data_IF_533709088944
#
_entry.id   IF_533709088944
#
_cell.length_a   1.000
_cell.length_b   1.000
_cell.length_c   1.000
_cell.angle_alpha   90.00
_cell.angle_beta   90.00
_cell.angle_gamma   90.00
#
_symmetry.space_group_name_H-M   'P 1'
#
loop_
_entity.id
_entity.type
_entity.pdbx_description
1 polymer ?
#
# COMPACT_ATOMS: atom_id res chain seq x y z
N UNK A 1 12.48 23.73 2.27
CA UNK A 1 10.75 24.26 2.79
C UNK A 1 10.28 23.07 3.02
N UNK A 2 10.55 21.58 3.02
CA UNK A 2 9.58 20.49 2.99
C UNK A 2 9.83 20.30 4.62
N UNK A 3 11.40 20.82 5.06
CA UNK A 3 11.56 20.70 6.74
C UNK A 3 10.29 21.39 7.49
N UNK A 4 9.86 22.95 7.14
CA UNK A 4 8.60 23.94 7.44
C UNK A 4 7.44 22.67 7.04
N UNK A 5 7.33 22.79 6.53
CA UNK A 5 5.85 22.00 5.82
C UNK A 5 5.67 20.79 6.84
N UNK A 6 6.61 20.09 6.55
CA UNK A 6 6.20 18.66 7.62
C UNK A 6 5.80 19.34 9.18
N UNK A 7 6.33 20.41 9.67
CA UNK A 7 6.15 20.52 11.01
C UNK A 7 4.65 21.15 11.04
N UNK A 8 4.55 21.50 10.11
CA UNK A 8 3.25 22.45 10.29
C UNK A 8 1.80 21.18 9.90
N UNK A 9 2.47 19.80 9.03
CA UNK A 9 1.32 18.70 9.19
C UNK A 9 1.55 17.98 10.59
N UNK A 10 2.47 18.05 11.30
CA UNK A 10 2.60 17.42 12.76
C UNK A 10 1.74 18.21 13.22
N UNK A 11 2.26 19.44 13.47
CA UNK A 11 1.35 20.51 14.31
C UNK A 11 -0.33 20.10 14.09
N UNK A 12 -0.40 20.29 12.54
CA UNK A 12 -1.90 19.81 12.29
C UNK A 12 -2.45 18.26 12.69
N UNK A 13 -1.78 17.64 12.96
CA UNK A 13 -1.97 16.15 12.85
C UNK A 13 -2.34 15.90 14.55
N UNK A 14 -1.46 16.34 15.32
CA UNK A 14 -1.24 16.41 16.64
C UNK A 14 -2.74 17.12 17.76
N UNK A 15 -2.91 18.22 17.02
CA UNK A 15 -3.93 19.46 17.08
C UNK A 15 -5.82 18.92 16.99
N UNK A 16 -5.60 18.20 15.93
CA UNK A 16 -6.88 16.78 15.45
C UNK A 16 -6.92 15.80 16.44
N UNK A 17 -5.91 15.17 16.45
CA UNK A 17 -6.29 13.87 17.59
C UNK A 17 -6.20 14.65 19.06
N UNK A 18 -5.79 15.79 19.80
CA UNK A 18 -6.18 16.55 20.55
C UNK A 18 -7.68 16.50 20.77
N UNK A 19 -8.46 17.22 19.63
CA UNK A 19 -10.00 17.66 19.56
C UNK A 19 -10.62 16.69 19.88
N UNK A 20 -10.06 15.28 19.59
CA UNK A 20 -10.75 14.05 19.51
C UNK A 20 -10.68 13.19 20.25
N UNK A 21 -9.84 13.14 21.53
CA UNK A 21 -9.44 13.01 22.52
C UNK A 21 -9.55 14.00 24.08
N UNK A 22 -10.65 14.85 23.99
CA UNK A 22 -11.45 15.79 24.89
C UNK A 22 -11.51 15.08 26.06
N UNK A 23 -11.22 14.47 27.49
CA UNK A 23 -11.79 13.32 28.12
C UNK A 23 -13.40 13.97 28.82
N UNK A 24 -13.81 14.98 29.00
CA UNK A 24 -14.97 15.80 28.87
C UNK A 24 -16.38 15.30 27.78
N UNK A 25 -15.94 14.71 26.70
CA UNK A 25 -16.92 14.79 25.52
C UNK A 25 -17.77 12.96 25.76
N UNK A 26 -18.84 13.08 25.64
CA UNK A 26 -19.32 11.62 25.84
C UNK A 26 -19.48 10.75 24.48
N UNK A 27 -18.89 11.83 23.35
CA UNK A 27 -18.25 10.85 22.28
C UNK A 27 -17.18 9.66 21.64
N UNK A 28 -15.81 9.98 23.49
CA UNK A 28 -14.50 9.29 23.66
C UNK A 28 -15.53 7.72 23.99
N UNK A 29 -15.99 7.94 24.70
CA UNK A 29 -16.92 6.39 25.83
C UNK A 29 -17.11 5.83 24.48
N UNK A 30 -17.43 5.42 23.18
CA UNK A 30 -17.72 4.64 22.39
C UNK A 30 -16.21 4.04 21.58
N UNK A 31 -15.58 5.10 21.22
CA UNK A 31 -14.32 4.46 20.23
C UNK A 31 -13.49 4.13 20.98
N UNK A 32 -12.90 4.09 22.28
CA UNK A 32 -12.22 3.45 22.93
C UNK A 32 -12.64 2.21 24.18
N UNK A 33 -13.66 2.54 24.45
CA UNK A 33 -14.68 1.60 25.19
C UNK A 33 -14.14 -0.22 26.14
N UNK A 34 -13.00 -0.32 24.84
CA UNK A 34 -12.11 -2.09 25.58
C UNK A 34 -10.60 -1.13 26.12
N UNK A 35 -10.26 -0.04 25.85
CA UNK A 35 -8.76 0.48 26.21
C UNK A 35 -9.27 1.22 27.67
N UNK A 36 -8.36 0.17 28.57
CA UNK A 36 -8.31 1.24 29.73
C UNK A 36 -8.29 2.42 30.06
N UNK A 37 -8.35 3.23 31.14
CA UNK A 37 -8.85 4.66 31.37
C UNK A 37 -7.25 5.08 31.46
N UNK A 38 -6.61 4.14 32.25
CA UNK A 38 -4.63 4.69 31.98
C UNK A 38 -4.51 5.04 30.64
N UNK A 39 -4.49 4.15 29.73
CA UNK A 39 -3.74 4.07 28.39
C UNK A 39 -4.45 4.86 27.57
N UNK A 40 -5.83 5.62 27.59
CA UNK A 40 -6.20 6.47 26.80
C UNK A 40 -6.17 8.04 27.50
N UNK A 41 -5.31 7.96 29.24
CA UNK A 41 -5.34 9.35 30.21
C UNK A 41 -3.25 9.55 29.60
N UNK A 42 -2.56 8.06 29.38
CA UNK A 42 -1.43 8.49 28.81
C UNK A 42 -1.50 8.99 27.13
N UNK A 43 -1.97 8.13 26.72
CA UNK A 43 -2.33 8.87 24.86
C UNK A 43 -2.73 10.42 25.06
N UNK A 44 -3.88 10.93 25.46
CA UNK A 44 -3.78 12.24 26.04
C UNK A 44 -2.90 13.15 26.11
N UNK A 45 -2.39 12.76 27.42
CA UNK A 45 -1.39 13.20 28.31
C UNK A 45 0.25 13.54 27.26
N UNK A 46 0.54 12.51 26.71
CA UNK A 46 1.20 12.68 25.89
C UNK A 46 1.22 13.24 24.41
N UNK A 47 0.19 13.45 23.53
CA UNK A 47 -0.76 14.68 22.90
C UNK A 47 -0.52 15.67 23.13
N UNK A 48 -0.59 16.19 24.86
CA UNK A 48 -0.48 17.77 25.38
C UNK A 48 1.03 18.11 25.11
N UNK A 49 1.96 17.15 26.27
CA UNK A 49 3.20 17.73 25.75
C UNK A 49 4.09 17.99 24.61
N UNK A 50 3.95 16.99 23.58
CA UNK A 50 4.74 16.90 22.31
C UNK A 50 4.74 18.17 22.05
N UNK A 51 4.12 19.51 22.46
CA UNK A 51 4.29 21.18 21.67
C UNK A 51 4.48 21.31 22.58
N UNK A 52 4.45 21.35 24.00
CA UNK A 52 4.92 22.31 25.19
C UNK A 52 6.48 21.47 25.82
N UNK A 53 6.95 20.73 24.80
CA UNK A 53 8.33 20.29 25.61
C UNK A 53 9.43 20.40 24.81
N UNK A 54 10.75 20.75 25.15
CA UNK A 54 11.94 20.96 24.59
C UNK A 54 12.38 19.55 23.28
N UNK A 55 12.99 19.74 22.60
CA UNK A 55 13.58 18.29 22.22
C UNK A 55 14.37 17.34 23.09
N UNK A 56 14.68 17.71 24.31
CA UNK A 56 15.23 16.76 25.25
C UNK A 56 14.80 15.61 25.89
N UNK A 57 12.64 15.93 25.86
CA UNK A 57 11.62 15.40 26.29
C UNK A 57 11.23 14.55 25.72
N UNK A 58 10.98 14.96 24.12
CA UNK A 58 10.32 14.04 22.96
C UNK A 58 10.94 12.54 23.11
N UNK A 59 11.95 12.30 23.24
CA UNK A 59 12.32 10.63 23.49
C UNK A 59 11.72 9.80 24.65
N UNK A 60 11.13 10.56 24.98
CA UNK A 60 10.67 10.07 27.01
C UNK A 60 9.09 10.03 26.49
N UNK A 61 8.35 10.59 25.67
CA UNK A 61 7.30 10.92 25.34
C UNK A 61 7.35 9.55 23.74
N UNK A 62 8.54 9.81 23.37
CA UNK A 62 8.66 8.30 22.05
C UNK A 62 8.71 7.37 22.71
N UNK A 63 9.27 7.24 24.21
CA UNK A 63 8.78 5.68 24.29
C UNK A 63 7.93 5.31 24.87
N UNK A 64 7.02 6.24 25.43
CA UNK A 64 5.66 6.20 25.72
C UNK A 64 4.78 6.09 24.43
N UNK A 65 4.63 6.41 23.81
CA UNK A 65 3.80 6.32 22.42
C UNK A 65 4.29 5.51 21.90
N UNK A 66 5.74 3.98 21.62
CA UNK A 66 5.77 3.10 21.47
C UNK A 66 5.37 2.13 22.16
N UNK A 67 5.39 2.18 23.62
CA UNK A 67 4.69 1.41 24.68
C UNK A 67 3.21 0.94 24.32
N UNK A 68 2.61 2.35 23.79
CA UNK A 68 1.26 2.54 23.07
C UNK A 68 0.62 1.64 21.74
N UNK A 69 1.64 1.71 21.31
CA UNK A 69 1.74 1.26 19.87
C UNK A 69 1.61 -0.58 19.98
N UNK A 70 2.76 -0.90 20.67
CA UNK A 70 3.26 -2.23 21.02
C UNK A 70 2.18 -3.14 22.18
N UNK A 71 1.72 -1.86 23.15
CA UNK A 71 0.19 -2.55 23.41
C UNK A 71 -0.72 -2.93 22.63
N UNK A 72 -1.26 -2.00 21.78
CA UNK A 72 -1.87 -2.22 20.85
C UNK A 72 -1.73 -3.11 20.32
N UNK A 73 -0.72 -3.29 19.49
CA UNK A 73 -0.73 -4.38 18.54
C UNK A 73 -0.65 -5.84 19.56
N UNK A 74 -0.17 -6.23 20.82
CA UNK A 74 -0.23 -7.29 21.85
C UNK A 74 -2.00 -7.63 21.45
N UNK A 75 -2.95 -6.60 21.99
CA UNK A 75 -4.29 -6.38 21.88
C UNK A 75 -4.99 -7.03 20.24
N UNK A 76 -4.22 -6.45 18.94
CA UNK A 76 -4.72 -6.74 18.53
C UNK A 76 -4.58 -7.92 17.89
N UNK A 77 -3.51 -8.94 18.07
CA UNK A 77 -3.01 -10.06 18.27
C UNK A 77 -3.80 -11.28 19.61
N UNK A 78 -4.64 -10.30 20.10
CA UNK A 78 -5.22 -11.37 20.98
C UNK A 78 -6.95 -11.85 20.21
N UNK A 79 -7.36 -11.27 19.80
CA UNK A 79 -8.19 -11.84 18.66
C UNK A 79 -8.18 -12.46 17.24
N UNK A 80 -9.18 -13.13 16.70
CA UNK A 80 -9.40 -12.89 15.55
C UNK A 80 -9.72 -11.83 14.29
N UNK A 81 -8.86 -12.00 13.47
CA UNK A 81 -9.15 -10.59 12.56
C UNK A 81 -10.65 -9.98 13.08
N UNK A 82 -11.66 -10.93 12.49
CA UNK A 82 -12.61 -10.15 11.88
C UNK A 82 -13.67 -9.81 13.14
N UNK A 83 -13.14 -10.02 14.15
CA UNK A 83 -13.37 -10.08 15.74
C UNK A 83 -12.62 -8.88 16.57
N UNK A 84 -11.40 -8.35 15.89
CA UNK A 84 -11.08 -7.27 16.74
C UNK A 84 -11.42 -5.99 16.44
N UNK A 85 -11.67 -5.58 18.02
CA UNK A 85 -12.29 -4.07 18.66
C UNK A 85 -11.94 -3.34 17.97
N UNK A 86 -12.76 -2.72 17.22
CA UNK A 86 -12.93 -1.19 16.70
C UNK A 86 -11.44 -0.34 17.64
N UNK A 87 -11.72 -0.29 19.01
CA UNK A 87 -11.52 0.37 19.88
C UNK A 87 -9.52 0.60 19.69
N UNK A 88 -9.42 -0.82 19.34
CA UNK A 88 -7.75 -1.43 19.71
C UNK A 88 -7.18 -0.91 18.06
N UNK A 89 -8.20 -1.13 17.38
CA UNK A 89 -7.34 -0.56 15.84
C UNK A 89 -7.53 0.90 15.81
N UNK A 90 -8.32 1.81 16.89
CA UNK A 90 -8.24 3.57 17.06
C UNK A 90 -6.76 3.60 17.64
N UNK A 91 -6.87 2.94 19.11
CA UNK A 91 -5.75 3.28 19.88
C UNK A 91 -4.19 3.13 18.86
N UNK A 92 -4.12 2.07 18.31
CA UNK A 92 -3.10 1.22 17.63
C UNK A 92 -3.01 2.80 16.60
N UNK A 93 -3.82 3.20 15.87
CA UNK A 93 -4.08 4.54 14.62
C UNK A 93 -3.49 5.52 15.03
N UNK A 94 -3.49 6.22 16.71
CA UNK A 94 -3.62 7.46 17.16
C UNK A 94 -2.26 7.17 17.71
N UNK A 95 -1.92 6.23 18.65
CA UNK A 95 -0.21 5.57 19.04
C UNK A 95 0.19 6.08 17.70
N UNK A 96 0.67 5.38 16.63
CA UNK A 96 1.35 5.40 15.76
C UNK A 96 1.71 7.00 15.10
N UNK A 97 0.50 7.68 14.91
CA UNK A 97 0.48 8.90 14.43
C UNK A 97 1.50 9.78 15.37
N UNK A 98 0.85 9.45 16.90
CA UNK A 98 1.42 10.48 18.08
C UNK A 98 3.43 9.94 17.84
N UNK A 99 3.71 8.41 17.35
CA UNK A 99 4.99 7.77 17.40
C UNK A 99 5.68 8.65 16.06
N UNK A 100 4.96 8.72 15.38
CA UNK A 100 5.62 9.30 13.91
C UNK A 100 5.97 10.77 14.06
N UNK A 101 5.07 11.07 15.04
CA UNK A 101 5.55 12.55 15.17
C UNK A 101 6.76 13.08 15.82
N UNK A 102 6.85 12.37 17.00
CA UNK A 102 7.80 12.42 17.88
C UNK A 102 8.74 11.93 17.03
N UNK A 103 9.17 10.87 15.92
CA UNK A 103 10.38 10.45 15.78
C UNK A 103 10.51 11.88 14.68
N UNK A 104 9.94 12.28 13.75
CA UNK A 104 9.94 13.28 12.91
C UNK A 104 10.77 14.60 13.50
N UNK A 105 9.83 14.99 14.47
CA UNK A 105 10.63 15.81 15.58
C UNK A 105 11.70 15.64 15.64
N UNK A 106 12.27 14.26 16.56
CA UNK A 106 13.92 14.01 16.79
C UNK A 106 14.85 14.21 15.02
N UNK A 107 14.15 13.79 14.51
CA UNK A 107 15.05 13.36 12.85
C UNK A 107 15.21 15.11 12.34
N UNK A 108 14.16 15.79 12.63
CA UNK A 108 14.16 17.02 12.24
C UNK A 108 15.91 17.57 12.77
N UNK A 109 15.84 17.24 14.27
CA UNK A 109 17.23 17.76 14.79
C UNK A 109 18.52 17.31 14.56
N UNK A 110 18.42 15.43 14.07
CA UNK A 110 19.55 14.92 14.04
C UNK A 110 20.27 14.31 12.42
N UNK A 111 19.04 14.62 11.65
CA UNK A 111 19.17 14.68 9.88
C UNK A 111 19.42 12.97 9.31
N UNK A 112 19.08 11.70 10.02
CA UNK A 112 19.60 10.73 9.89
C UNK A 112 18.59 9.85 8.80
N UNK A 113 18.80 9.50 7.52
CA UNK A 113 18.03 8.96 7.03
C UNK A 113 17.29 7.65 6.66
N UNK A 114 17.60 6.88 8.18
CA UNK A 114 17.09 5.53 8.40
C UNK A 114 16.04 5.82 9.23
N UNK A 115 16.46 6.98 9.58
CA UNK A 115 14.94 7.21 10.85
C UNK A 115 14.04 7.60 10.19
N UNK A 116 14.32 8.27 8.64
CA UNK A 116 13.05 8.53 8.26
C UNK A 116 12.29 7.27 7.51
N UNK A 117 13.31 6.56 7.10
CA UNK A 117 12.49 4.92 6.53
C UNK A 117 11.65 4.30 7.81
N UNK A 118 12.11 4.40 9.36
CA UNK A 118 11.64 4.11 10.28
C UNK A 118 9.81 4.83 11.07
N UNK A 119 9.49 6.14 10.29
CA UNK A 119 8.40 6.78 10.34
C UNK A 119 7.07 6.47 9.30
N UNK A 120 7.92 5.88 7.90
CA UNK A 120 6.94 5.69 6.67
C UNK A 120 6.46 3.87 7.56
N UNK A 121 7.76 3.56 7.73
CA UNK A 121 7.32 1.77 8.69
C UNK A 121 6.21 2.37 8.99
N UNK A 122 6.34 2.96 10.28
CA UNK A 122 4.89 3.27 11.53
C UNK A 122 3.93 3.33 10.98
N UNK A 123 3.57 4.43 10.07
CA UNK A 123 2.61 4.83 9.53
C UNK A 123 1.64 3.66 8.56
N UNK A 124 2.86 2.92 7.66
CA UNK A 124 2.31 1.75 7.12
C UNK A 124 1.21 0.86 7.93
N UNK A 125 2.60 0.51 8.89
CA UNK A 125 1.93 -0.41 9.83
C UNK A 125 0.55 -0.22 10.17
N UNK A 126 0.08 1.07 10.68
CA UNK A 126 -1.35 1.66 10.76
C UNK A 126 -1.87 1.61 9.74
N UNK A 127 -1.83 1.53 8.20
CA UNK A 127 -2.52 1.17 7.10
C UNK A 127 -2.88 0.04 6.88
N UNK A 128 -2.11 -0.90 7.03
CA UNK A 128 -2.01 -2.21 7.10
C UNK A 128 -2.79 -3.13 8.08
N UNK A 129 -2.55 -2.53 9.31
CA UNK A 129 -2.99 -4.00 10.35
C UNK A 129 -4.17 -3.41 10.77
N UNK A 130 -4.68 -2.09 10.56
CA UNK A 130 -5.70 -1.50 11.09
C UNK A 130 -6.88 -0.96 10.18
N UNK A 131 -6.03 -0.83 8.70
CA UNK A 131 -7.02 0.33 7.70
C UNK A 131 -7.36 1.64 8.74
N UNK A 132 -6.70 2.17 9.40
CA UNK A 132 -6.64 3.36 9.84
C UNK A 132 -7.71 4.50 10.44
N UNK A 133 -8.39 3.45 10.78
CA UNK A 133 -10.07 3.82 11.12
C UNK A 133 -9.77 5.11 12.23
N UNK A 134 -10.81 5.78 11.65
CA UNK A 134 -11.63 7.18 12.73
C UNK A 134 -11.41 8.57 11.57
N UNK A 135 -12.39 9.52 11.65
CA UNK A 135 -11.98 10.39 11.33
C UNK A 135 -10.45 11.53 10.91
N UNK A 136 -10.83 11.14 9.38
CA UNK A 136 -9.21 12.35 8.91
C UNK A 136 -8.14 11.25 9.10
N UNK A 137 -8.08 10.20 10.06
CA UNK A 137 -7.34 9.28 10.32
C UNK A 137 -6.11 8.50 9.13
N UNK A 138 -6.91 8.38 8.35
CA UNK A 138 -6.65 7.88 7.20
C UNK A 138 -5.84 9.43 5.98
N UNK A 139 -6.04 9.87 6.12
CA UNK A 139 -5.43 11.70 5.49
C UNK A 139 -4.61 12.27 6.17
N UNK A 140 -4.62 11.69 7.83
CA UNK A 140 -3.44 12.29 8.52
C UNK A 140 -1.93 11.45 7.96
N UNK A 141 -2.10 9.94 8.24
CA UNK A 141 -1.50 9.30 7.43
C UNK A 141 -0.63 9.34 6.16
N UNK A 142 -1.62 10.06 5.28
CA UNK A 142 -1.11 10.29 3.91
C UNK A 142 -0.52 10.91 3.85
N UNK A 143 -0.53 12.50 4.45
CA UNK A 143 0.13 13.95 4.42
C UNK A 143 1.34 13.88 4.62
N UNK A 144 1.41 12.57 6.34
CA UNK A 144 2.44 12.83 6.68
C UNK A 144 3.86 11.53 6.18
N UNK A 145 2.87 10.40 5.16
CA UNK A 145 3.85 10.02 4.09
C UNK A 145 4.17 10.78 3.43
N UNK A 146 3.22 11.66 2.53
CA UNK A 146 3.82 12.09 1.44
C UNK A 146 4.73 13.66 1.77
N UNK A 147 4.77 14.44 3.19
CA UNK A 147 6.04 15.22 3.33
C UNK A 147 7.39 14.34 3.70
N UNK A 148 7.34 12.76 4.10
CA UNK A 148 8.15 12.36 4.70
C UNK A 148 9.17 11.70 3.58
N UNK A 149 7.94 11.13 2.70
CA UNK A 149 8.71 11.32 0.61
C UNK A 149 9.88 12.38 0.34
N UNK A 150 8.77 13.24 0.43
CA UNK A 150 9.11 14.85 -0.07
C UNK A 150 10.76 14.86 0.43
N UNK A 151 11.18 14.89 1.53
CA UNK A 151 12.17 15.45 2.27
C UNK A 151 13.49 13.71 1.80
N UNK A 152 12.98 12.70 1.51
CA UNK A 152 13.77 11.42 1.34
C UNK A 152 13.79 11.64 -0.26
N UNK A 153 13.21 12.10 -0.40
CA UNK A 153 13.63 12.47 -2.00
C UNK A 153 14.79 13.41 -2.04
N UNK A 154 14.63 14.61 -1.62
CA UNK A 154 15.28 15.78 -1.18
C UNK A 154 17.05 15.86 -0.78
N UNK A 155 16.94 14.35 0.33
CA UNK A 155 17.81 13.94 0.74
C UNK A 155 19.18 13.29 -0.23
N UNK A 156 18.13 12.11 -0.84
CA UNK A 156 18.54 11.37 -2.09
C UNK A 156 19.42 12.10 -3.50
N UNK A 157 18.73 13.58 -3.93
CA UNK A 157 19.16 14.01 -4.58
C UNK A 157 20.47 15.00 -4.13
N UNK A 158 20.27 15.40 -3.06
CA UNK A 158 22.44 15.81 -2.14
C UNK A 158 22.80 14.99 -2.65
N UNK A 159 23.09 13.54 -2.27
CA UNK A 159 24.11 12.89 -1.85
C UNK A 159 24.44 12.39 -3.36
N UNK A 160 23.35 12.05 -4.50
CA UNK A 160 24.23 11.89 -5.76
C UNK A 160 24.94 13.29 -6.43
N UNK A 161 24.40 14.58 -6.26
CA UNK A 161 25.01 15.48 -6.72
C UNK A 161 26.72 15.45 -5.94
N UNK A 162 26.80 15.13 -4.49
CA UNK A 162 28.19 15.34 -3.89
C UNK A 162 29.06 13.87 -4.63
N UNK A 163 28.23 12.80 -4.85
CA UNK A 163 29.45 11.96 -5.75
C UNK A 163 29.71 12.42 -7.02
N UNK A 164 29.12 13.07 -7.77
CA UNK A 164 29.32 13.21 -9.08
C UNK A 164 30.91 14.31 -8.87
N UNK A 165 30.50 14.95 -7.76
CA UNK A 165 31.68 16.08 -8.11
C UNK A 165 33.16 15.42 -7.32
N UNK A 166 33.02 14.17 -6.62
CA UNK A 166 33.99 13.65 -6.09
C UNK A 166 34.91 12.24 -7.49
N UNK A 167 34.28 12.05 -8.13
CA UNK A 167 34.71 11.81 -9.72
C UNK A 167 35.28 12.18 -10.42
N UNK A 168 35.34 13.81 -10.54
CA UNK A 168 35.72 14.56 -11.47
C UNK A 168 37.11 15.00 -11.29
N UNK A 169 38.09 14.95 -10.36
CA UNK A 169 39.27 15.21 -10.14
C UNK A 169 40.37 13.94 -10.37
N UNK A 170 40.29 13.27 -10.96
CA UNK A 170 41.32 12.25 -11.17
C UNK A 170 41.07 11.06 -12.31
N UNK A 171 41.01 11.98 -13.44
CA UNK A 171 41.67 11.22 -15.05
C UNK A 171 42.76 11.69 -15.47
N UNK A 172 43.65 12.15 -15.25
CA UNK A 172 44.66 11.98 -15.89
C UNK A 172 44.98 11.02 -16.89
N UNK A 173 45.46 10.48 -17.66
CA UNK A 173 45.29 10.26 -19.13
C UNK A 173 46.67 9.02 -18.96
N UNK A 174 46.52 7.73 -19.01
CA UNK A 174 48.08 7.11 -19.22
C UNK A 174 47.38 5.74 -20.41
N UNK A 175 48.20 6.27 -21.30
CA UNK A 175 47.44 5.52 -22.71
C UNK A 175 48.86 4.76 -22.20
N UNK A 176 48.28 3.19 -23.18
CA UNK A 176 49.24 2.02 -22.97
C UNK A 176 49.26 1.02 -22.05
N UNK A 177 48.66 0.53 -22.25
CA UNK A 177 49.54 -1.21 -21.94
C UNK A 177 48.05 -2.45 -22.44
N UNK A 178 47.71 -2.55 -23.63
CA UNK A 178 47.01 -3.54 -24.15
C UNK A 178 48.01 -5.24 -23.52
N UNK A 179 47.12 -5.96 -23.04
CA UNK A 179 47.46 -7.29 -23.13
C UNK A 179 46.22 -7.99 -22.25
N UNK A 180 45.89 -9.05 -23.11
CA UNK A 180 45.00 -10.19 -22.14
C UNK A 180 44.06 -10.24 -21.51
N UNK A 181 42.74 -10.48 -22.21
CA UNK A 181 41.24 -10.57 -21.62
C UNK A 181 41.56 -12.48 -22.05
N UNK A 182 41.15 -12.63 -20.75
CA UNK A 182 41.19 -14.46 -21.05
C UNK A 182 39.50 -14.59 -21.31
N UNK A 183 39.47 -15.28 -22.95
CA UNK A 183 38.39 -15.71 -23.12
C UNK A 183 38.31 -16.71 -22.76
N UNK A 184 36.66 -16.58 -21.09
CA UNK A 184 35.79 -17.79 -20.90
C UNK A 184 34.46 -17.76 -22.01
N UNK A 185 34.72 -18.95 -22.90
CA UNK A 185 33.78 -19.60 -23.81
C UNK A 185 32.67 -19.44 -22.84
N UNK A 186 31.55 -18.85 -23.66
CA UNK A 186 30.38 -18.97 -23.43
C UNK A 186 29.84 -20.51 -23.67
N UNK A 187 30.01 -21.48 -22.46
CA UNK A 187 28.77 -22.58 -22.43
C UNK A 187 27.49 -21.70 -22.86
N UNK A 188 26.72 -22.48 -23.80
CA UNK A 188 25.54 -21.94 -24.23
C UNK A 188 24.46 -21.94 -22.73
N UNK A 189 23.63 -21.53 -22.83
CA UNK A 189 22.81 -20.98 -21.49
C UNK A 189 21.61 -22.15 -22.17
N UNK A 190 21.72 -23.41 -21.83
CA UNK A 190 20.62 -24.02 -22.03
C UNK A 190 19.47 -23.23 -20.97
N UNK A 191 18.42 -22.49 -21.80
CA UNK A 191 17.51 -21.77 -21.50
C UNK A 191 16.63 -23.06 -20.88
N UNK A 192 16.42 -22.55 -19.72
CA UNK A 192 14.91 -23.52 -18.94
C UNK A 192 13.86 -22.39 -19.54
N UNK A 193 13.41 -23.57 -20.35
CA UNK A 193 11.84 -23.47 -20.59
C UNK A 193 11.01 -23.73 -19.20
N UNK A 194 10.65 -22.35 -18.97
CA UNK A 194 9.40 -22.85 -17.80
C UNK A 194 8.43 -23.23 -18.84
N UNK A 195 8.19 -24.59 -18.28
CA UNK A 195 6.90 -25.19 -19.35
C UNK A 195 5.73 -24.05 -18.95
N UNK A 196 5.56 -23.21 -20.06
CA UNK A 196 4.19 -22.46 -20.04
C UNK A 196 3.70 -23.52 -19.78
N UNK A 197 1.89 -23.03 -19.13
CA UNK A 197 0.93 -23.72 -19.00
C UNK A 197 0.40 -24.22 -20.63
N UNK A 198 0.36 -25.08 -20.97
CA UNK A 198 -1.07 -25.48 -22.17
C UNK A 198 -2.34 -25.26 -22.01
N UNK A 199 -3.26 -23.90 -22.65
CA UNK A 199 -4.22 -23.38 -22.46
C UNK A 199 -4.96 -24.34 -23.14
N UNK A 200 -5.57 -25.43 -23.22
CA UNK A 200 -6.17 -26.90 -23.76
C UNK A 200 -8.03 -26.15 -24.29
N UNK A 201 -8.08 -25.45 -23.66
CA UNK A 201 -9.74 -24.32 -23.59
C UNK A 201 -9.46 -22.85 -23.34
N UNK A 202 -9.13 -22.41 -24.62
CA UNK A 202 -9.13 -20.88 -24.76
C UNK A 202 -9.98 -20.13 -24.28
N UNK A 203 -9.94 -19.13 -23.73
CA UNK A 203 -11.27 -18.36 -23.64
C UNK A 203 -11.85 -17.77 -24.97
N UNK A 204 -13.00 -17.44 -25.33
CA UNK A 204 -13.43 -16.63 -26.23
C UNK A 204 -13.08 -15.32 -25.76
N UNK A 205 -12.37 -14.23 -26.66
CA UNK A 205 -12.31 -13.30 -26.89
C UNK A 205 -13.32 -12.38 -27.46
N UNK A 206 -14.10 -11.42 -26.54
CA UNK A 206 -14.86 -10.13 -27.35
C UNK A 206 -14.58 -8.87 -27.29
N UNK A 207 -14.16 -8.12 -28.11
CA UNK A 207 -13.94 -6.58 -28.14
C UNK A 207 -14.87 -6.17 -27.33
N UNK A 208 -14.69 -5.17 -26.90
CA UNK A 208 -15.58 -4.00 -26.03
C UNK A 208 -16.92 -4.39 -26.25
N UNK A 209 -17.43 -5.49 -25.97
CA UNK A 209 -19.00 -5.83 -26.07
C UNK A 209 -19.95 -5.01 -25.21
N UNK A 210 -21.03 -4.15 -25.86
CA UNK A 210 -22.12 -3.43 -25.31
C UNK A 210 -22.14 -3.90 -23.68
N UNK A 211 -22.90 -2.91 -22.56
CA UNK A 211 -23.16 -3.33 -21.34
C UNK A 211 -24.42 -4.63 -21.64
N UNK A 212 -25.36 -4.01 -22.50
CA UNK A 212 -26.98 -5.09 -23.04
C UNK A 212 -25.98 -6.04 -23.39
N UNK A 213 -25.44 -6.37 -24.20
CA UNK A 213 -24.86 -7.73 -24.18
C UNK A 213 -24.02 -8.49 -23.62
N UNK A 214 -22.57 -7.60 -22.35
CA UNK A 214 -22.75 -8.45 -21.16
C UNK A 214 -23.94 -8.56 -20.32
N UNK A 215 -24.67 -8.06 -20.27
CA UNK A 215 -25.44 -8.06 -19.09
C UNK A 215 -27.00 -9.26 -19.82
N UNK A 216 -27.01 -9.47 -21.03
CA UNK A 216 -27.87 -10.78 -21.12
C UNK A 216 -26.91 -11.72 -21.25
N UNK A 217 -25.60 -11.74 -21.52
CA UNK A 217 -24.45 -13.07 -21.26
C UNK A 217 -24.41 -13.45 -19.88
N UNK A 218 -24.46 -12.40 -18.71
CA UNK A 218 -23.87 -12.98 -17.25
C UNK A 218 -25.33 -13.15 -16.71
N UNK A 219 -26.73 -13.03 -17.01
CA UNK A 219 -27.73 -13.27 -16.91
C UNK A 219 -28.68 -14.07 -17.52
N UNK A 220 -27.72 -15.11 -18.60
CA UNK A 220 -28.45 -16.09 -19.36
C UNK A 220 -28.42 -17.46 -18.33
N UNK A 221 -29.02 -18.53 -18.65
CA UNK A 221 -29.04 -19.71 -17.98
C UNK A 221 -27.54 -20.55 -17.76
N UNK A 222 -26.76 -20.23 -18.72
CA UNK A 222 -25.24 -21.19 -18.38
C UNK A 222 -24.46 -19.88 -18.92
N UNK A 223 -23.54 -19.01 -18.24
CA UNK A 223 -22.86 -17.95 -18.66
C UNK A 223 -21.62 -18.85 -18.22
N UNK A 224 -20.79 -18.50 -19.63
CA UNK A 224 -19.44 -19.11 -20.10
C UNK A 224 -18.46 -18.02 -19.57
N UNK A 225 -17.30 -17.74 -19.49
CA UNK A 225 -16.07 -16.75 -18.75
C UNK A 225 -15.73 -16.61 -20.45
N UNK A 226 -15.43 -15.50 -20.50
CA UNK A 226 -14.54 -15.15 -21.95
C UNK A 226 -13.97 -13.53 -21.73
N UNK A 227 -13.31 -13.53 -22.07
CA UNK A 227 -11.89 -12.13 -22.22
C UNK A 227 -12.50 -11.09 -22.86
N UNK A 228 -12.60 -10.12 -21.89
CA UNK A 228 -13.17 -8.50 -22.59
C UNK A 228 -11.83 -7.78 -23.12
N UNK A 229 -11.71 -7.83 -24.60
CA UNK A 229 -10.16 -6.97 -25.11
C UNK A 229 -10.62 -5.99 -24.84
N UNK A 230 -9.62 -5.22 -24.96
CA UNK A 230 -9.39 -3.60 -25.59
C UNK A 230 -10.50 -2.51 -24.36
N UNK A 231 -11.02 -2.94 -23.28
CA UNK A 231 -12.08 -2.48 -22.08
C UNK A 231 -11.32 -1.53 -21.88
N UNK A 232 -9.55 -1.81 -21.50
CA UNK A 232 -8.40 -1.04 -20.09
C UNK A 232 -7.55 -0.35 -21.13
N UNK A 233 -7.70 -0.04 -22.11
CA UNK A 233 -6.55 0.01 -23.72
C UNK A 233 -6.49 1.91 -22.97
N UNK A 234 -7.49 2.53 -22.79
CA UNK A 234 -7.64 3.58 -22.31
C UNK A 234 -6.56 4.63 -20.93
N UNK A 235 -6.60 3.23 -20.17
CA UNK A 235 -6.08 3.31 -18.86
C UNK A 235 -4.34 4.36 -18.89
N UNK A 236 -4.01 4.61 -18.03
CA UNK A 236 -2.77 5.54 -18.16
C UNK A 236 -1.46 4.83 -18.03
N UNK A 237 -1.79 3.61 -16.90
CA UNK A 237 -0.84 2.68 -16.69
C UNK A 237 -0.62 1.51 -17.40
N UNK A 238 -1.26 1.73 -19.40
CA UNK A 238 -1.01 1.43 -20.08
C UNK A 238 -0.03 2.01 -21.46
N UNK A 239 -0.27 3.27 -20.96
CA UNK A 239 0.18 4.76 -21.95
C UNK A 239 0.87 5.71 -21.35
N UNK A 240 0.50 6.71 -21.07
CA UNK A 240 1.21 7.95 -20.29
C UNK A 240 2.04 7.61 -19.16
N UNK A 241 1.81 6.79 -18.13
CA UNK A 241 1.99 6.35 -17.14
C UNK A 241 2.11 4.64 -17.20
N UNK A 242 3.21 4.31 -17.67
CA UNK A 242 3.25 3.11 -17.90
C UNK A 242 3.71 2.42 -16.67
N UNK A 243 3.42 1.36 -15.99
CA UNK A 243 3.51 0.25 -14.85
C UNK A 243 4.50 -0.33 -15.37
N UNK A 244 4.70 -0.52 -16.40
CA UNK A 244 5.81 -1.27 -17.10
C UNK A 244 7.51 -0.88 -16.95
N UNK A 245 6.90 0.30 -16.79
CA UNK A 245 8.15 1.34 -16.23
C UNK A 245 8.22 0.61 -14.98
N UNK A 246 9.54 0.10 -14.86
CA UNK A 246 9.71 -0.32 -13.05
C UNK A 246 10.35 1.26 -12.07
N UNK A 247 10.36 2.12 -12.65
CA UNK A 247 11.11 3.41 -12.19
C UNK A 247 10.13 3.98 -11.83
N UNK A 248 9.19 4.32 -12.72
CA UNK A 248 7.85 4.74 -12.71
C UNK A 248 7.22 4.03 -11.65
N UNK A 249 6.90 3.54 -11.77
CA UNK A 249 5.98 1.76 -10.34
C UNK A 249 6.77 2.35 -9.04
N UNK A 250 8.12 1.83 -9.13
CA UNK A 250 8.71 2.34 -7.97
C UNK A 250 8.78 3.98 -7.39
N UNK A 251 8.60 4.65 -8.40
CA UNK A 251 8.33 5.92 -7.36
C UNK A 251 7.03 6.54 -7.33
N UNK A 252 6.09 5.70 -8.23
CA UNK A 252 4.74 6.57 -7.65
C UNK A 252 4.10 5.45 -6.72
N UNK A 253 4.86 4.44 -6.42
CA UNK A 253 5.35 3.51 -5.24
C UNK A 253 5.11 3.56 -3.90
N UNK A 254 6.37 4.25 -3.90
CA UNK A 254 7.14 4.92 -2.96
C UNK A 254 7.74 3.72 -2.37
N UNK A 255 9.57 3.78 -2.49
CA UNK A 255 10.26 2.46 -2.38
C UNK A 255 10.35 2.13 -1.09
N UNK A 256 10.17 3.19 -0.29
CA UNK A 256 10.56 2.59 1.44
C UNK A 256 8.91 2.54 2.10
N UNK A 257 7.81 2.37 0.94
CA UNK A 257 6.69 1.93 1.29
C UNK A 257 6.60 0.60 1.94
N UNK A 258 5.86 0.09 3.16
CA UNK A 258 6.03 -1.63 3.56
C UNK A 258 5.06 -1.97 2.93
N UNK A 259 4.87 -3.35 2.48
CA UNK A 259 3.62 -3.99 1.67
C UNK A 259 3.58 -5.36 2.21
N UNK A 260 2.89 -6.10 2.18
CA UNK A 260 2.27 -7.51 2.49
C UNK A 260 3.33 -8.74 1.30
N UNK A 261 4.17 -8.97 1.37
CA UNK A 261 4.89 -9.96 0.43
C UNK A 261 4.47 -10.95 0.66
N UNK A 262 4.38 -12.65 0.04
CA UNK A 262 4.07 -13.54 -0.09
C UNK A 262 5.36 -14.30 -0.44
N UNK A 263 6.21 -15.39 0.27
CA UNK A 263 7.26 -15.95 0.18
C UNK A 263 6.46 -17.62 0.09
N UNK A 264 7.67 -18.01 -1.48
CA UNK A 264 6.59 -19.30 -1.07
C UNK A 264 6.28 -19.87 -2.76
N UNK A 265 5.69 -21.25 -3.10
CA UNK A 265 5.46 -21.12 -4.63
C UNK A 265 3.77 -21.07 -4.62
N UNK A 266 2.86 -21.91 -3.66
CA UNK A 266 1.95 -21.54 -2.90
C UNK A 266 1.73 -21.49 -1.38
N UNK A 267 0.29 -20.90 -1.30
CA UNK A 267 -0.03 -21.05 0.02
C UNK A 267 -0.73 -21.97 0.53
N UNK A 268 -0.62 -23.47 0.26
CA UNK A 268 -1.12 -24.64 0.99
C UNK A 268 0.38 -24.82 1.09
N UNK A 269 1.67 -24.74 0.91
CA UNK A 269 2.84 -25.37 0.84
C UNK A 269 3.28 -24.59 1.99
N UNK A 270 3.95 -25.52 2.97
CA UNK A 270 4.25 -25.85 4.59
C UNK A 270 5.41 -24.53 4.80
N UNK A 271 6.17 -24.45 3.44
CA UNK A 271 6.92 -23.29 3.21
C UNK A 271 6.97 -22.07 2.81
N UNK A 272 5.25 -21.50 2.52
CA UNK A 272 4.91 -20.30 2.30
C UNK A 272 4.64 -20.00 3.59
N UNK A 273 5.11 -18.48 3.42
CA UNK A 273 5.16 -17.28 4.95
C UNK A 273 4.22 -16.09 4.24
N UNK A 274 3.66 -15.05 4.74
CA UNK A 274 3.96 -13.62 4.44
C UNK A 274 4.58 -12.65 5.23
N UNK A 275 5.16 -11.84 4.71
CA UNK A 275 6.43 -10.68 5.32
C UNK A 275 5.84 -9.39 4.96
N UNK A 276 5.79 -8.53 5.78
CA UNK A 276 6.03 -7.12 5.63
C UNK A 276 7.51 -6.52 5.25
N UNK A 277 7.40 -6.28 3.80
CA UNK A 277 8.73 -5.79 3.38
C UNK A 277 8.85 -4.69 2.84
N UNK A 278 9.76 -3.56 2.28
CA UNK A 278 10.15 -2.48 1.50
C UNK A 278 9.56 -3.03 -0.02
N UNK A 279 9.19 -2.03 -0.34
CA UNK A 279 9.10 -1.89 -1.97
C UNK A 279 10.00 -1.99 -2.71
N UNK A 280 11.17 -1.56 -2.74
CA UNK A 280 11.88 -1.03 -3.51
C UNK A 280 13.19 -2.38 -3.11
N UNK A 281 13.14 -2.92 -1.31
CA UNK A 281 13.94 -4.44 -1.54
C UNK A 281 12.55 -5.41 -2.58
N UNK A 282 12.01 -5.81 -2.48
CA UNK A 282 10.91 -6.35 -3.02
C UNK A 282 11.45 -6.52 -4.73
N UNK A 283 10.66 -5.43 -5.38
CA UNK A 283 11.13 -5.11 -6.50
C UNK A 283 12.63 -5.35 -7.15
N UNK A 284 13.50 -4.89 -6.50
CA UNK A 284 15.11 -4.84 -6.55
C UNK A 284 15.47 -6.41 -6.54
N UNK A 285 14.96 -7.16 -5.30
CA UNK A 285 15.53 -8.38 -5.48
C UNK A 285 14.82 -9.30 -5.97
N UNK A 286 13.36 -9.35 -6.32
CA UNK A 286 12.54 -10.41 -6.68
C UNK A 286 12.13 -10.11 -8.29
N UNK A 287 11.88 -9.13 -8.82
CA UNK A 287 11.27 -8.67 -9.90
C UNK A 287 12.40 -8.09 -11.04
N UNK A 288 13.58 -6.94 -10.47
CA UNK A 288 14.71 -7.27 -11.52
C UNK A 288 15.78 -8.10 -11.22
N UNK A 289 15.64 -8.53 -10.35
CA UNK A 289 17.31 -9.09 -10.64
C UNK A 289 16.37 -11.02 -10.74
N UNK A 290 17.41 -11.49 -11.63
CA UNK A 290 16.69 -13.11 -11.65
C UNK A 290 17.05 -14.00 -10.66
N UNK A 291 15.82 -14.18 -9.88
CA UNK A 291 15.91 -15.21 -8.73
C UNK A 291 17.42 -16.26 -8.77
N UNK A 292 18.20 -15.74 -8.01
CA UNK A 292 19.41 -17.12 -7.99
C UNK A 292 18.56 -18.67 -7.41
N UNK A 293 19.15 -19.40 -8.44
CA UNK A 293 18.23 -21.16 -8.02
C UNK A 293 17.78 -21.40 -6.53
N UNK A 294 18.48 -21.11 -5.77
CA UNK A 294 18.47 -21.00 -4.40
C UNK A 294 17.33 -20.06 -3.40
N UNK A 295 16.82 -19.00 -4.01
CA UNK A 295 15.80 -18.18 -3.44
C UNK A 295 14.31 -18.31 -3.70
N UNK A 296 13.74 -18.61 -2.62
CA UNK A 296 12.50 -18.32 -2.93
C UNK A 296 11.58 -17.62 -3.62
N UNK A 297 10.94 -17.51 -4.26
CA UNK A 297 9.69 -16.72 -5.19
C UNK A 297 8.97 -16.03 -4.11
N UNK A 298 8.53 -14.59 -4.45
CA UNK A 298 8.74 -13.80 -3.93
C UNK A 298 7.01 -12.85 -4.87
N UNK A 299 6.29 -12.34 -4.13
CA UNK A 299 4.83 -12.14 -4.79
C UNK A 299 4.15 -11.30 -3.95
N UNK A 300 3.68 -9.56 -4.63
CA UNK A 300 2.28 -9.46 -3.77
C UNK A 300 1.33 -9.49 -4.56
N UNK A 301 0.56 -10.24 -3.44
CA UNK A 301 -1.26 -10.70 -3.65
C UNK A 301 -1.86 -10.18 -2.83
N UNK A 302 -3.26 -10.54 -3.45
CA UNK A 302 -4.48 -10.30 -2.18
C UNK A 302 -4.40 -9.15 -1.36
N UNK A 303 -3.40 -8.09 -2.04
CA UNK A 303 -3.44 -6.95 -0.80
C UNK A 303 -4.19 -5.62 -1.90
N UNK A 304 -5.34 -5.13 -1.00
CA UNK A 304 -5.95 -3.78 -1.45
C UNK A 304 -4.89 -2.20 -1.35
N UNK A 305 -3.51 -2.31 -2.24
CA UNK A 305 -2.57 -1.93 -2.53
C UNK A 305 -3.30 -0.57 -2.59
N UNK A 306 -4.58 -0.01 -3.42
CA UNK A 306 -5.05 0.98 -3.61
C UNK A 306 -5.40 1.57 -2.64
N UNK A 307 -6.03 1.03 -1.16
CA UNK A 307 -6.13 1.89 -0.37
C UNK A 307 -5.24 2.45 0.36
N UNK A 308 -4.00 1.40 0.30
CA UNK A 308 -2.84 2.07 0.78
C UNK A 308 -2.32 2.86 -0.30
N UNK A 309 -2.18 3.34 -0.98
CA UNK A 309 -1.67 3.88 -1.91
C UNK A 309 -2.72 4.34 -2.98
N UNK A 310 -3.26 5.58 -2.46
CA UNK A 310 -4.65 6.15 -3.25
C UNK A 310 -4.10 6.73 -4.84
N UNK A 311 -2.49 7.23 -4.83
CA UNK A 311 -2.23 7.47 -6.28
C UNK A 311 -2.18 6.74 -7.04
N UNK A 312 -2.10 5.79 -6.94
CA UNK A 312 -2.50 4.40 -8.11
C UNK A 312 -3.58 4.52 -8.37
N UNK A 313 -4.52 4.98 -8.07
CA UNK A 313 -6.09 5.00 -8.92
C UNK A 313 -5.63 5.95 -9.61
N UNK A 314 -5.21 6.49 -9.86
CA UNK A 314 -4.84 8.20 -10.87
C UNK A 314 -5.22 7.21 -12.19
N UNK A 315 -4.19 6.04 -12.40
CA UNK A 315 -3.48 5.31 -13.62
C UNK A 315 -4.20 4.55 -13.97
N UNK A 316 -5.53 4.22 -13.50
CA UNK A 316 -6.80 3.22 -13.51
C UNK A 316 -7.58 3.27 -13.45
N UNK A 317 -8.89 2.98 -14.39
CA UNK A 317 -10.29 3.48 -13.64
C UNK A 317 -11.04 1.74 -13.65
N UNK A 318 -12.67 2.13 -12.86
CA UNK A 318 -13.02 0.79 -12.28
C UNK A 318 -14.40 0.84 -14.10
N UNK A 319 -14.16 -0.34 -14.61
CA UNK A 319 -14.61 -0.85 -15.59
C UNK A 319 -16.12 -0.65 -15.52
N UNK A 320 -16.96 -0.24 -16.50
CA UNK A 320 -18.19 0.19 -17.01
C UNK A 320 -18.91 -1.36 -16.84
N UNK A 321 -18.31 -2.29 -16.57
CA UNK A 321 -18.95 -3.75 -16.68
C UNK A 321 -19.38 -4.10 -15.05
N UNK A 322 -18.67 -3.44 -14.16
CA UNK A 322 -18.24 -3.80 -13.23
C UNK A 322 -20.14 -3.11 -12.49
N UNK A 323 -20.53 -2.21 -13.33
CA UNK A 323 -22.06 -1.72 -13.02
C UNK A 323 -23.23 -2.63 -12.95
N UNK A 324 -23.25 -3.23 -13.87
CA UNK A 324 -24.23 -4.30 -14.61
C UNK A 324 -24.46 -5.44 -13.76
N UNK A 325 -25.90 -5.14 -13.75
CA UNK A 325 -26.83 -5.99 -12.59
C UNK A 325 -26.78 -7.22 -13.05
N UNK A 326 -26.33 -8.08 -11.86
CA UNK A 326 -26.21 -9.71 -12.13
C UNK A 326 -27.48 -10.60 -11.75
N UNK A 327 -28.41 -9.40 -11.33
CA UNK A 327 -29.89 -10.33 -10.54
C UNK A 327 -30.53 -10.13 -11.84
N UNK A 328 -31.10 -11.15 -12.45
CA UNK A 328 -32.50 -11.33 -13.34
C UNK A 328 -32.99 -11.70 -11.98
N UNK A 329 -34.40 -10.67 -11.82
CA UNK A 329 -35.67 -11.21 -12.18
C UNK A 329 -37.16 -10.52 -11.37
N UNK A 330 -38.00 -10.70 -12.07
CA UNK A 330 -39.01 -10.46 -11.88
C UNK A 330 -40.11 -9.66 -11.03
N UNK A 331 -40.68 -8.52 -11.81
CA UNK A 331 -41.84 -7.83 -10.89
C UNK A 331 -42.65 -8.67 -10.51
N UNK A 332 -43.12 -8.57 -8.78
CA UNK A 332 -44.22 -9.67 -8.58
C UNK A 332 -45.46 -8.81 -9.31
N UNK A 333 -46.39 -9.57 -10.23
CA UNK A 333 -47.60 -9.00 -10.86
C UNK A 333 -48.46 -8.82 -9.32
N UNK A 334 -48.81 -7.48 -9.06
CA UNK A 334 -50.07 -7.54 -8.07
C UNK A 334 -50.74 -7.10 -9.01
N UNK A 335 -51.90 -7.79 -8.15
CA UNK A 335 -53.17 -8.55 -8.93
C UNK A 335 -54.04 -7.12 -8.81
N UNK A 336 -53.64 -6.32 -9.13
CA UNK A 336 -54.77 -4.80 -9.36
C UNK A 336 -53.80 -3.83 -10.76
N UNK A 337 -55.17 -4.38 -11.56
CA UNK A 337 -55.23 -3.46 -13.08
C UNK A 337 -54.68 -2.06 -13.41
N UNK A 338 -53.87 -1.54 -12.81
CA UNK A 338 -53.63 -0.39 -13.29
C UNK A 338 -52.19 -0.29 -13.49
N UNK A 339 -51.67 0.44 -15.04
CA UNK A 339 -50.95 0.53 -16.13
C UNK A 339 -49.66 0.92 -15.22
N UNK A 340 -49.41 0.34 -14.45
CA UNK A 340 -48.00 0.86 -13.76
C UNK A 340 -46.65 0.73 -14.77
N UNK A 341 -46.06 1.86 -15.34
CA UNK A 341 -44.76 1.62 -15.89
C UNK A 341 -43.87 1.83 -14.45
N UNK A 342 -43.10 0.05 -14.11
CA UNK A 342 -42.75 -0.29 -13.43
C UNK A 342 -40.93 0.60 -13.65
N UNK A 343 -41.14 1.20 -12.75
CA UNK A 343 -39.65 1.65 -12.83
C UNK A 343 -38.51 0.60 -12.21
N UNK A 344 -37.59 0.31 -12.71
CA UNK A 344 -36.46 -0.53 -12.28
C UNK A 344 -35.10 0.56 -11.46
N UNK A 345 -34.89 0.23 -10.56
CA UNK A 345 -34.01 1.33 -9.34
C UNK A 345 -33.03 0.08 -9.28
N UNK A 346 -31.97 0.07 -9.90
CA UNK A 346 -30.70 -0.46 -9.98
C UNK A 346 -29.94 -0.10 -8.47
N UNK A 347 -29.40 -1.13 -7.55
CA UNK A 347 -28.40 -0.26 -6.44
C UNK A 347 -26.94 -0.92 -7.02
N UNK A 348 -26.30 -0.46 -7.28
CA UNK A 348 -24.53 -1.17 -7.71
C UNK A 348 -24.37 -1.49 -6.54
N UNK A 349 -23.27 -2.16 -6.16
CA UNK A 349 -22.22 -2.35 -5.26
C UNK A 349 -21.70 -1.35 -4.49
N UNK A 350 -21.99 -0.51 -3.15
CA UNK A 350 -21.40 0.65 -2.82
C UNK A 350 -20.05 0.41 -2.98
N UNK A 351 -18.99 -0.24 -3.34
CA UNK A 351 -17.85 -0.20 -3.76
C UNK A 351 -17.31 -1.56 -4.30
N UNK A 352 -16.48 -1.50 -5.15
CA UNK A 352 -15.58 -2.41 -6.02
C UNK A 352 -14.67 -2.67 -5.41
N UNK A 353 -14.07 -3.86 -5.01
CA UNK A 353 -13.04 -4.28 -4.32
C UNK A 353 -12.13 -4.35 -5.43
N UNK A 354 -11.38 -3.47 -5.52
CA UNK A 354 -9.68 -3.41 -5.91
C UNK A 354 -8.59 -4.13 -5.51
N UNK A 355 -7.81 -5.19 -6.45
CA UNK A 355 -6.75 -6.23 -5.55
C UNK A 355 -5.36 -5.49 -6.54
N UNK A 356 -4.18 -5.54 -5.92
CA UNK A 356 -2.65 -5.33 -7.04
C UNK A 356 -2.31 -6.96 -6.52
N UNK A 357 -1.68 -7.16 -8.21
CA UNK A 357 -0.63 -8.67 -8.15
C UNK A 357 0.23 -8.08 -8.87
N UNK A 358 1.49 -8.16 -8.05
CA UNK A 358 2.65 -8.29 -8.47
C UNK A 358 3.75 -9.10 -8.27
N UNK A 359 4.94 -9.66 -9.51
CA UNK A 359 5.56 -10.99 -8.96
C UNK A 359 6.38 -11.24 -10.36
N UNK A 360 7.22 -11.85 -9.98
CA UNK A 360 8.36 -12.33 -11.23
C UNK A 360 8.02 -12.89 -11.92
N UNK A 361 8.39 -12.67 -13.49
CA UNK A 361 7.87 -13.89 -14.53
C UNK A 361 8.13 -15.84 -13.82
N UNK A 362 7.26 -16.68 -14.28
CA UNK A 362 7.10 -17.48 -14.02
C UNK A 362 6.31 -18.26 -13.04
N UNK A 363 6.23 -17.34 -12.13
CA UNK A 363 4.96 -17.38 -10.93
C UNK A 363 3.56 -17.47 -11.30
N UNK A 364 2.94 -18.39 -10.71
CA UNK A 364 1.45 -19.02 -10.72
C UNK A 364 0.98 -18.18 -9.73
N UNK A 365 -0.26 -17.93 -9.73
CA UNK A 365 -1.32 -17.92 -8.71
C UNK A 365 -2.25 -19.22 -8.92
N UNK A 366 -1.95 -20.13 -7.91
CA UNK A 366 -2.53 -21.77 -8.25
C UNK A 366 -3.61 -21.56 -7.12
#
# INVERSE_FOLDING_TARGET
MASFSIKKVCNSVIAKLLETHNFDSNTEKNDFIHCDKATIYLLYQCLKDVFHVTSEEIPMILIKATSLVDYAVEKLHAYPYKDVPMSWRRLHTDASLLKSVCEILLILNFKDKNSWKQVIKTLDMALVMTGAPGNNRKEMIFNLIEETEKILRELEQINDHSTIQSTSLKRTIDDNSIKNIPHKKSKANVTKVHNIPIINNPLLKIPQPSLTTFASHITSLNPTPFIIDSCISHWPALSTRPWSNLDYLLNIIGKERIVPIEIGAKYTDDTWTQKLMNVGEFIEKWVKNSIDDDDKIAYLAQHDLFAQIPRLKDDIMIPDYCFVDTNPFIIGIGDDGDSGSGSIQYLPPQEVITNAWLGPKGWFVR
#
